data_IF_419379924051
#
_entry.id   IF_419379924051
#
_cell.length_a   1.000
_cell.length_b   1.000
_cell.length_c   1.000
_cell.angle_alpha   90.00
_cell.angle_beta   90.00
_cell.angle_gamma   90.00
#
_symmetry.space_group_name_H-M   'P 1'
#
loop_
_entity.id
_entity.type
_entity.pdbx_description
1 polymer ?
#
# COMPACT_ATOMS: atom_id res chain seq x y z
N UNK A 1 -18.40 -28.43 -15.28
CA UNK A 1 -17.83 -28.26 -13.83
C UNK A 1 -18.57 -27.02 -13.37
N UNK A 2 -18.76 -26.34 -11.93
CA UNK A 2 -19.67 -25.71 -11.29
C UNK A 2 -18.16 -24.85 -11.24
N UNK A 3 -18.39 -23.49 -11.35
CA UNK A 3 -17.15 -22.57 -11.31
C UNK A 3 -17.80 -22.01 -10.32
N UNK A 4 -17.10 -22.33 -9.13
CA UNK A 4 -17.05 -21.89 -7.80
C UNK A 4 -16.63 -20.80 -7.82
N UNK A 5 -17.34 -19.43 -8.07
CA UNK A 5 -17.26 -18.06 -7.73
C UNK A 5 -16.72 -17.81 -6.20
N UNK A 6 -15.79 -17.16 -6.08
CA UNK A 6 -15.09 -17.33 -4.29
C UNK A 6 -16.10 -15.93 -3.80
N UNK A 7 -17.20 -16.47 -2.94
CA UNK A 7 -18.06 -15.08 -2.49
C UNK A 7 -17.16 -14.07 -1.60
N UNK A 8 -17.04 -13.09 -1.76
CA UNK A 8 -16.48 -12.32 -0.51
C UNK A 8 -17.24 -11.59 0.30
N UNK A 9 -16.97 -11.31 1.35
CA UNK A 9 -17.93 -11.23 2.33
C UNK A 9 -18.97 -9.75 1.93
N UNK A 10 -17.80 -8.63 1.11
CA UNK A 10 -18.72 -7.73 0.56
C UNK A 10 -20.19 -8.04 -0.26
N UNK A 11 -19.67 -9.37 -1.34
CA UNK A 11 -20.66 -9.72 -1.91
C UNK A 11 -21.99 -10.89 -1.13
N UNK A 12 -21.71 -11.07 -0.10
CA UNK A 12 -23.04 -11.63 0.58
C UNK A 12 -23.39 -10.67 1.35
N UNK A 13 -22.87 -9.45 1.50
CA UNK A 13 -23.66 -8.79 2.45
C UNK A 13 -24.22 -7.89 1.75
N UNK A 14 -24.04 -7.41 0.06
CA UNK A 14 -25.01 -6.89 -0.81
C UNK A 14 -25.70 -7.53 -1.33
N UNK A 15 -25.76 -8.83 -1.39
CA UNK A 15 -26.93 -9.75 -1.88
C UNK A 15 -27.95 -10.30 -0.99
N UNK A 16 -27.77 -9.32 0.42
CA UNK A 16 -28.51 -9.56 1.87
C UNK A 16 -29.38 -8.49 1.74
N UNK A 17 -28.45 -7.41 1.56
CA UNK A 17 -29.63 -5.86 1.21
C UNK A 17 -30.50 -5.98 0.29
N UNK A 18 -29.80 -6.68 -1.24
CA UNK A 18 -31.01 -6.68 -1.78
C UNK A 18 -31.83 -7.70 -1.74
N UNK A 19 -31.67 -8.56 -1.01
CA UNK A 19 -32.85 -9.68 -0.84
C UNK A 19 -34.01 -9.38 0.32
N UNK A 20 -33.64 -8.17 1.43
CA UNK A 20 -34.15 -8.03 2.09
C UNK A 20 -35.30 -6.87 1.55
N UNK A 21 -34.56 -5.48 0.55
CA UNK A 21 -35.56 -4.96 0.09
C UNK A 21 -36.21 -5.48 -0.90
N UNK A 22 -36.87 -6.64 -1.26
CA UNK A 22 -37.83 -7.19 -1.61
C UNK A 22 -38.96 -8.02 -0.55
N UNK A 23 -38.29 -7.82 0.53
CA UNK A 23 -39.46 -8.35 1.08
C UNK A 23 -40.22 -7.60 1.62
N UNK A 24 -41.97 -7.82 1.61
CA UNK A 24 -43.00 -7.10 2.17
C UNK A 24 -42.85 -7.66 3.51
N UNK A 25 -42.18 -7.77 4.52
CA UNK A 25 -42.37 -7.47 5.48
C UNK A 25 -41.30 -6.92 6.64
N UNK A 26 -41.26 -5.98 7.66
CA UNK A 26 -40.47 -5.23 8.75
C UNK A 26 -39.86 -5.73 9.55
N UNK A 27 -40.56 -7.26 9.60
CA UNK A 27 -39.69 -7.90 10.49
C UNK A 27 -39.15 -9.18 9.99
N UNK A 28 -37.93 -9.49 10.15
CA UNK A 28 -37.23 -10.90 9.48
C UNK A 28 -37.21 -12.23 10.67
N UNK A 29 -37.16 -11.81 11.84
CA UNK A 29 -37.41 -12.96 12.51
C UNK A 29 -37.68 -12.30 13.90
N UNK A 30 -38.14 -12.48 15.32
CA UNK A 30 -38.35 -12.04 16.48
C UNK A 30 -37.50 -11.07 17.08
N UNK A 31 -37.52 -10.23 17.20
CA UNK A 31 -36.63 -9.74 17.68
C UNK A 31 -35.56 -8.16 16.31
N UNK A 32 -36.02 -8.59 15.62
CA UNK A 32 -35.00 -8.30 14.31
C UNK A 32 -35.91 -7.95 12.91
N UNK A 33 -36.24 -6.55 12.94
CA UNK A 33 -36.56 -5.93 11.63
C UNK A 33 -35.78 -6.20 10.76
N UNK A 34 -36.29 -5.82 9.67
CA UNK A 34 -35.75 -5.48 8.08
C UNK A 34 -34.94 -3.92 8.62
N UNK A 35 -35.07 -3.31 9.31
CA UNK A 35 -34.47 -1.31 9.44
C UNK A 35 -33.07 -2.06 10.38
N UNK A 36 -33.27 -3.04 10.98
CA UNK A 36 -32.03 -3.01 12.09
C UNK A 36 -31.45 -4.48 11.30
N UNK A 37 -31.83 -5.26 10.20
CA UNK A 37 -30.26 -5.91 9.11
C UNK A 37 -29.92 -4.97 8.31
N UNK A 38 -31.06 -4.38 7.94
CA UNK A 38 -29.98 -2.88 6.51
C UNK A 38 -29.17 -2.23 7.24
N UNK A 39 -29.47 -1.89 8.20
CA UNK A 39 -28.56 -1.25 9.57
C UNK A 39 -26.80 -1.47 9.67
N UNK A 40 -27.00 -2.90 9.90
CA UNK A 40 -25.86 -3.65 10.29
C UNK A 40 -25.00 -3.54 9.18
N UNK A 41 -26.13 -4.10 7.74
CA UNK A 41 -24.93 -4.76 6.24
C UNK A 41 -24.36 -3.03 6.12
N UNK A 42 -25.15 -2.00 6.14
CA UNK A 42 -24.72 -0.65 5.43
C UNK A 42 -23.83 -0.73 6.45
N UNK A 43 -23.54 -0.84 7.61
CA UNK A 43 -22.28 -0.97 9.01
C UNK A 43 -21.10 -1.30 8.50
N UNK A 44 -21.46 -2.80 8.03
CA UNK A 44 -20.64 -3.59 7.73
C UNK A 44 -20.02 -3.17 5.91
N UNK A 45 -20.92 -3.08 4.89
CA UNK A 45 -20.01 -2.44 4.34
C UNK A 45 -19.25 -1.20 4.36
N UNK A 46 -19.74 -0.03 4.92
CA UNK A 46 -18.22 0.90 5.44
C UNK A 46 -17.56 0.78 5.84
N UNK A 47 -17.56 -0.73 7.05
CA UNK A 47 -16.12 -1.03 7.62
C UNK A 47 -15.08 -1.55 7.02
N UNK A 48 -15.75 -2.49 6.20
CA UNK A 48 -14.97 -2.88 5.04
C UNK A 48 -14.46 -2.22 3.40
N UNK A 49 -14.94 -1.02 3.22
CA UNK A 49 -15.11 0.00 2.62
C UNK A 49 -13.88 0.87 2.92
N UNK A 50 -13.70 1.05 4.08
CA UNK A 50 -12.50 1.40 5.60
C UNK A 50 -11.22 0.65 5.07
N UNK A 51 -10.92 -0.79 5.33
CA UNK A 51 -10.48 -1.83 5.34
C UNK A 51 -9.99 -1.96 3.97
N UNK A 52 -10.61 -1.81 2.97
CA UNK A 52 -9.72 -2.03 1.68
C UNK A 52 -9.34 -0.61 0.93
N UNK A 53 -10.01 0.11 1.42
CA UNK A 53 -9.17 1.64 1.35
C UNK A 53 -7.34 1.52 2.03
N UNK A 54 -7.42 1.07 3.00
CA UNK A 54 -6.29 0.25 3.34
C UNK A 54 -5.36 0.84 3.51
N UNK A 55 -5.84 2.37 4.14
CA UNK A 55 -4.54 3.43 4.83
C UNK A 55 -4.73 3.41 6.06
N UNK A 56 -4.49 3.12 7.03
CA UNK A 56 -4.37 3.66 8.33
C UNK A 56 -3.45 4.75 8.03
N UNK A 57 -3.23 5.61 9.35
CA UNK A 57 -2.86 6.82 9.22
C UNK A 57 -0.98 6.77 9.15
N UNK A 58 -1.06 5.58 9.88
CA UNK A 58 0.57 5.13 9.90
C UNK A 58 1.10 4.17 8.16
N UNK A 59 0.58 3.44 7.41
CA UNK A 59 0.19 3.61 6.05
C UNK A 59 0.54 4.78 5.20
N UNK A 60 -0.06 5.58 5.45
CA UNK A 60 0.24 6.65 4.95
C UNK A 60 1.53 7.62 5.08
N UNK A 61 1.79 7.67 5.92
CA UNK A 61 2.96 8.29 6.54
C UNK A 61 4.28 7.04 5.94
N UNK A 62 4.21 6.27 6.04
CA UNK A 62 4.84 4.97 5.24
C UNK A 62 5.47 5.61 3.96
N UNK A 63 4.32 5.72 3.09
CA UNK A 63 4.18 5.88 1.67
C UNK A 63 5.00 7.44 1.51
N UNK A 64 4.48 8.00 2.34
CA UNK A 64 5.15 9.61 2.24
C UNK A 64 6.22 9.75 2.03
N UNK A 65 7.37 9.01 3.42
CA UNK A 65 8.65 8.58 3.87
C UNK A 65 9.08 8.18 2.37
N UNK A 66 8.45 7.05 1.85
CA UNK A 66 9.16 6.09 0.78
C UNK A 66 9.10 7.38 -0.25
N UNK A 67 7.77 7.76 -0.84
CA UNK A 67 8.31 8.93 -1.98
C UNK A 67 8.86 9.75 -1.61
N UNK A 68 9.76 10.53 -0.37
CA UNK A 68 10.58 11.00 -0.44
C UNK A 68 12.06 10.63 -0.50
N UNK A 69 12.25 9.59 0.10
CA UNK A 69 13.36 8.79 0.21
C UNK A 69 13.52 8.53 -1.86
N UNK A 70 12.22 7.98 -2.90
CA UNK A 70 12.77 8.01 -4.41
C UNK A 70 12.97 9.14 -5.14
N UNK A 71 12.22 10.31 -4.28
CA UNK A 71 12.75 11.63 -4.92
C UNK A 71 14.66 11.61 -4.89
N UNK A 72 14.79 11.63 -3.65
CA UNK A 72 16.16 11.75 -3.14
C UNK A 72 17.03 10.93 -3.92
N UNK A 73 16.73 9.12 -3.83
CA UNK A 73 17.53 8.50 -4.77
C UNK A 73 17.46 9.08 -6.23
N UNK A 74 16.46 9.81 -6.90
CA UNK A 74 17.19 9.88 -7.82
C UNK A 74 17.69 11.17 -8.33
N UNK A 75 17.12 12.28 -7.36
CA UNK A 75 17.96 13.10 -7.38
C UNK A 75 19.36 13.05 -7.06
N UNK A 76 19.72 12.21 -6.46
CA UNK A 76 21.58 11.78 -6.26
C UNK A 76 22.23 10.67 -7.05
N UNK A 77 21.29 10.24 -7.77
CA UNK A 77 21.86 9.15 -8.94
C UNK A 77 21.71 10.09 -10.43
N UNK A 78 21.04 10.67 -10.31
CA UNK A 78 20.80 12.20 -11.64
C UNK A 78 21.94 13.14 -11.50
N UNK A 79 22.36 13.60 -10.10
CA UNK A 79 23.88 14.54 -10.17
C UNK A 79 25.27 13.72 -10.31
N UNK A 80 24.95 12.08 -9.94
CA UNK A 80 26.55 11.64 -10.05
C UNK A 80 26.82 10.96 -10.98
N UNK A 81 25.65 10.88 -11.97
CA UNK A 81 25.55 10.52 -13.30
C UNK A 81 26.33 8.54 -13.75
N UNK A 82 26.49 8.05 -12.19
CA UNK A 82 27.33 6.87 -12.59
C UNK A 82 26.86 6.19 -11.40
N UNK A 83 26.45 4.32 -11.59
CA UNK A 83 26.00 3.62 -10.52
C UNK A 83 26.85 3.73 -9.35
N UNK A 84 25.51 3.24 -8.28
CA UNK A 84 25.91 3.78 -7.30
C UNK A 84 25.35 2.38 -6.23
N UNK A 85 26.38 1.95 -5.19
CA UNK A 85 25.47 1.40 -4.24
C UNK A 85 24.48 2.46 -3.16
N UNK A 86 24.09 1.39 -2.25
CA UNK A 86 23.17 2.14 -1.22
C UNK A 86 24.12 2.91 0.14
N UNK A 87 25.08 1.86 -0.01
CA UNK A 87 25.93 2.99 0.96
C UNK A 87 26.70 4.05 0.93
N UNK A 88 26.97 3.93 -0.62
CA UNK A 88 27.45 5.85 -1.78
C UNK A 88 26.44 6.39 -1.51
N UNK A 89 25.01 6.22 -2.09
CA UNK A 89 23.93 7.20 -1.94
C UNK A 89 24.06 7.82 -0.43
N UNK A 90 24.22 7.05 0.65
CA UNK A 90 23.79 7.26 1.98
C UNK A 90 24.85 8.13 2.24
N UNK A 91 26.22 8.01 1.78
CA UNK A 91 27.49 8.93 2.25
C UNK A 91 27.46 10.23 1.28
N UNK A 92 26.74 9.39 -0.25
CA UNK A 92 26.81 11.19 -0.76
C UNK A 92 25.17 12.03 0.05
N UNK A 93 24.68 11.63 0.31
CA UNK A 93 23.13 12.75 0.83
C UNK A 93 22.74 12.06 2.04
N UNK A 94 23.17 13.03 3.31
CA UNK A 94 22.73 12.72 4.49
C UNK A 94 21.21 12.27 4.83
N UNK A 95 20.23 12.95 4.33
CA UNK A 95 18.91 12.60 3.96
C UNK A 95 18.16 11.07 4.04
N UNK A 96 19.45 10.24 2.77
CA UNK A 96 19.39 9.05 2.91
C UNK A 96 19.79 8.52 4.20
N UNK A 97 20.24 8.96 5.24
CA UNK A 97 20.73 8.42 6.74
C UNK A 97 19.72 8.65 7.64
N UNK A 98 19.47 9.61 7.43
CA UNK A 98 18.50 10.03 8.91
C UNK A 98 17.72 10.92 8.29
N UNK A 99 16.18 10.71 8.41
CA UNK A 99 15.01 11.26 8.24
C UNK A 99 15.09 12.43 8.57
N UNK A 100 13.73 13.55 8.08
CA UNK A 100 13.82 14.89 8.83
C UNK A 100 13.35 14.92 10.21
N UNK A 101 12.77 13.94 10.92
CA UNK A 101 12.16 13.82 12.29
C UNK A 101 13.76 13.18 12.84
N UNK A 102 14.77 13.16 12.54
CA UNK A 102 15.73 12.48 12.91
C UNK A 102 16.25 10.86 13.41
N UNK A 103 14.65 10.23 12.72
CA UNK A 103 14.99 9.14 13.01
C UNK A 103 16.39 8.40 11.96
N UNK A 104 16.85 7.19 12.25
CA UNK A 104 18.00 6.51 11.21
C UNK A 104 16.84 5.93 10.54
N UNK A 105 17.09 5.96 9.02
CA UNK A 105 17.02 4.76 8.07
C UNK A 105 17.74 4.40 7.92
N UNK A 106 17.72 2.86 7.85
CA UNK A 106 18.20 1.43 7.57
C UNK A 106 18.76 1.31 6.06
N UNK A 107 19.97 0.62 5.96
CA UNK A 107 20.18 0.08 4.54
C UNK A 107 19.15 -0.45 3.35
N UNK A 108 18.25 -1.07 4.18
CA UNK A 108 17.38 -1.87 4.13
C UNK A 108 15.98 -0.88 3.16
N UNK A 109 15.66 -0.02 3.99
CA UNK A 109 14.74 0.56 3.53
C UNK A 109 14.98 1.23 2.58
N UNK A 110 16.65 2.04 2.13
CA UNK A 110 16.77 2.71 0.87
C UNK A 110 16.74 1.23 -0.04
N UNK A 111 17.42 0.33 -0.17
CA UNK A 111 17.54 -0.89 -0.90
C UNK A 111 15.68 -0.68 -1.36
N UNK A 112 15.02 -0.99 -0.59
CA UNK A 112 13.63 -1.42 -1.37
C UNK A 112 13.01 -0.21 -1.74
N UNK A 113 13.17 0.96 -1.58
CA UNK A 113 12.95 2.13 -2.20
C UNK A 113 13.52 2.19 -3.43
N UNK A 114 14.41 1.47 -3.69
CA UNK A 114 15.37 1.36 -5.03
C UNK A 114 15.33 0.11 -6.10
N UNK A 115 14.65 -0.86 -5.27
CA UNK A 115 13.69 -1.98 -6.12
C UNK A 115 12.47 -1.33 -6.52
N UNK A 116 11.78 -0.82 -5.76
CA UNK A 116 10.52 -0.45 -6.40
C UNK A 116 10.72 0.66 -7.16
N UNK A 117 11.49 1.38 -7.72
CA UNK A 117 12.34 2.35 -9.02
C UNK A 117 12.57 1.68 -9.91
N UNK A 118 13.49 0.80 -9.47
CA UNK A 118 13.42 -0.47 -10.64
C UNK A 118 12.67 -1.08 -11.42
N UNK A 119 11.34 -2.04 -10.55
CA UNK A 119 10.64 -1.70 -11.25
C UNK A 119 9.67 -0.88 -11.73
N UNK A 120 9.75 0.12 -11.39
CA UNK A 120 8.49 1.50 -12.14
C UNK A 120 9.53 1.97 -13.57
N UNK A 121 10.63 1.26 -13.89
CA UNK A 121 11.49 1.13 -14.59
C UNK A 121 12.64 2.93 -14.79
N UNK A 122 12.23 3.55 -13.76
CA UNK A 122 13.33 4.73 -13.36
C UNK A 122 14.64 4.51 -12.77
N UNK A 123 14.71 3.08 -12.64
CA UNK A 123 16.05 2.92 -11.99
C UNK A 123 16.61 1.54 -12.58
N UNK A 124 17.80 1.44 -13.00
CA UNK A 124 18.26 -0.17 -13.29
C UNK A 124 19.14 -0.50 -12.15
N UNK A 125 19.42 -1.43 -12.13
CA UNK A 125 19.94 -2.87 -11.05
C UNK A 125 20.78 -3.61 -11.81
N UNK A 126 22.42 -3.03 -11.22
CA UNK A 126 23.69 -4.15 -11.92
C UNK A 126 24.41 -4.41 -10.79
N UNK A 127 24.14 -5.96 -10.88
CA UNK A 127 25.01 -6.67 -10.50
C UNK A 127 26.54 -6.77 -10.25
N UNK A 128 27.32 -6.41 -9.75
CA UNK A 128 28.97 -6.61 -9.59
C UNK A 128 29.50 -7.02 -8.44
N UNK A 129 30.42 -7.91 -8.45
CA UNK A 129 31.26 -8.41 -7.31
C UNK A 129 30.39 -8.58 -6.21
N UNK A 130 29.57 -9.22 -6.18
CA UNK A 130 28.25 -9.41 -5.02
C UNK A 130 27.72 -8.29 -4.58
N UNK A 131 28.38 -7.08 -5.66
CA UNK A 131 27.73 -5.63 -4.64
C UNK A 131 26.13 -5.24 -5.96
N UNK A 132 25.24 -4.85 -5.55
CA UNK A 132 24.16 -4.14 -6.28
C UNK A 132 24.62 -2.58 -6.57
N UNK A 133 24.74 -2.29 -7.67
CA UNK A 133 24.38 -0.95 -7.99
C UNK A 133 23.84 -0.18 -8.90
N UNK A 134 23.06 0.74 -8.36
CA UNK A 134 21.93 1.69 -9.08
C UNK A 134 21.67 2.62 -9.73
N UNK A 135 21.45 2.48 -10.77
CA UNK A 135 21.82 3.86 -11.79
C UNK A 135 20.52 4.00 -12.44
N UNK A 136 20.20 5.81 -12.77
CA UNK A 136 19.41 6.11 -13.55
C UNK A 136 19.14 5.58 -15.05
N UNK A 137 17.77 5.00 -15.39
CA UNK A 137 17.93 4.26 -16.18
C UNK A 137 17.79 5.04 -17.94
#
# INVERSE_FOLDING_TARGET
MANTTKITKAMAITGILSAIATLDTDVLFEGVTVADMTAYCENELALLAKKKAGTSKAAMERAEVRNALADIITEVLTENGKPMTVSEMQTADSRLRVAENGDPISNQRVTSVCYALVEKGVVINTKEKKKSYFAMA
#
